data_IF_747517844538
#
_entry.id   IF_747517844538
#
_cell.length_a   1.000
_cell.length_b   1.000
_cell.length_c   1.000
_cell.angle_alpha   90.00
_cell.angle_beta   90.00
_cell.angle_gamma   90.00
#
_symmetry.space_group_name_H-M   'P 1'
#
loop_
_entity.id
_entity.type
_entity.pdbx_description
1 polymer ?
#
# COMPACT_ATOMS: atom_id res chain seq x y z
N UNK A 1 -40.25 2.86 16.56
CA UNK A 1 -39.01 2.33 16.96
C UNK A 1 -38.16 2.78 16.00
N UNK A 2 -37.60 3.87 16.62
CA UNK A 2 -36.36 4.63 15.80
C UNK A 2 -35.36 3.42 15.67
N UNK A 3 -34.79 2.79 14.33
CA UNK A 3 -33.68 1.95 14.30
C UNK A 3 -32.34 2.75 13.93
N UNK A 4 -31.70 2.48 15.67
CA UNK A 4 -30.27 3.21 15.82
C UNK A 4 -30.01 2.81 14.66
N UNK A 5 -28.98 3.75 13.73
CA UNK A 5 -28.12 3.44 12.52
C UNK A 5 -27.03 2.98 13.18
N UNK A 6 -26.72 1.71 12.94
CA UNK A 6 -25.45 0.77 13.36
C UNK A 6 -24.18 1.06 12.46
N UNK A 7 -23.26 1.46 12.86
CA UNK A 7 -21.79 2.04 12.18
C UNK A 7 -21.47 0.49 11.55
N UNK A 8 -20.34 0.42 10.53
CA UNK A 8 -20.47 -1.40 9.92
C UNK A 8 -18.33 -0.67 10.06
N UNK A 9 -17.38 -1.52 10.99
CA UNK A 9 -16.35 -1.48 10.79
C UNK A 9 -15.80 -2.24 10.11
N UNK A 10 -14.92 -2.49 8.75
CA UNK A 10 -14.16 -3.12 8.48
C UNK A 10 -12.77 -2.95 8.59
N UNK A 11 -11.85 -3.84 9.46
CA UNK A 11 -11.10 -4.57 10.50
C UNK A 11 -10.25 -5.43 9.50
N UNK A 12 -9.24 -4.82 9.30
CA UNK A 12 -8.01 -5.24 8.38
C UNK A 12 -6.60 -5.79 9.28
N UNK A 13 -6.48 -7.20 9.73
CA UNK A 13 -5.06 -7.28 9.85
C UNK A 13 -4.91 -8.87 10.37
N UNK A 14 -4.05 -8.94 9.62
CA UNK A 14 -2.99 -10.31 9.73
C UNK A 14 -3.36 -11.14 10.78
N UNK A 15 -2.82 -10.35 11.78
CA UNK A 15 -2.37 -11.07 13.22
C UNK A 15 -3.92 -11.97 13.41
N UNK A 16 -4.11 -13.37 13.57
CA UNK A 16 -5.09 -13.52 13.83
C UNK A 16 -5.43 -13.48 15.31
N UNK A 17 -4.62 -12.82 16.59
CA UNK A 17 -4.42 -12.24 18.00
C UNK A 17 -5.82 -10.79 18.03
N UNK A 18 -4.63 -10.20 16.93
CA UNK A 18 -5.21 -8.51 17.07
C UNK A 18 -6.85 -9.01 16.03
N UNK A 19 -6.88 -9.62 15.20
CA UNK A 19 -7.98 -10.07 14.35
C UNK A 19 -9.55 -9.94 15.60
N UNK A 20 -8.97 -11.18 16.48
CA UNK A 20 -9.96 -11.31 17.48
C UNK A 20 -10.61 -10.31 18.41
N UNK A 21 -9.52 -9.73 18.93
CA UNK A 21 -9.31 -8.92 19.91
C UNK A 21 -9.96 -7.37 19.37
N UNK A 22 -9.73 -6.83 18.09
CA UNK A 22 -10.45 -6.05 17.46
C UNK A 22 -11.85 -5.78 17.41
N UNK A 23 -12.47 -7.40 16.54
CA UNK A 23 -13.46 -7.70 16.79
C UNK A 23 -14.39 -8.13 17.53
N UNK A 24 -14.06 -7.97 19.05
CA UNK A 24 -14.66 -8.12 20.34
C UNK A 24 -14.91 -7.07 20.72
N UNK A 25 -14.31 -6.07 20.63
CA UNK A 25 -14.38 -4.90 21.14
C UNK A 25 -15.05 -4.04 20.48
N UNK A 26 -15.40 -4.01 19.46
CA UNK A 26 -16.28 -3.29 18.53
C UNK A 26 -17.80 -3.52 18.55
N UNK A 27 -17.57 -5.00 18.61
CA UNK A 27 -18.96 -5.60 18.49
C UNK A 27 -19.19 -5.81 20.14
N UNK A 28 -18.78 -5.25 20.94
CA UNK A 28 -18.98 -4.88 22.46
C UNK A 28 -19.29 -3.65 22.56
N UNK A 29 -18.93 -2.42 21.63
CA UNK A 29 -19.38 -1.45 21.89
C UNK A 29 -20.28 -0.88 20.47
N UNK A 30 -21.46 -1.76 20.28
CA UNK A 30 -22.34 -1.82 19.38
C UNK A 30 -21.73 -1.66 18.06
N UNK A 31 -20.99 -1.90 17.75
CA UNK A 31 -20.67 -1.75 16.10
C UNK A 31 -21.01 -2.85 14.94
N UNK A 32 -21.19 -2.86 14.20
CA UNK A 32 -21.24 -4.41 13.36
C UNK A 32 -19.67 -4.28 12.84
N UNK A 33 -19.31 -5.61 12.76
CA UNK A 33 -17.61 -5.69 12.07
C UNK A 33 -17.53 -6.63 11.21
N UNK A 34 -16.86 -6.55 10.11
CA UNK A 34 -16.22 -7.66 9.52
C UNK A 34 -14.55 -7.82 9.63
N UNK A 35 -14.35 -8.22 10.25
CA UNK A 35 -12.49 -8.50 10.54
C UNK A 35 -11.99 -9.67 9.08
N UNK A 36 -10.96 -8.57 8.47
CA UNK A 36 -10.06 -9.85 7.13
C UNK A 36 -9.08 -9.70 7.65
N UNK A 37 -8.46 -11.04 6.84
CA UNK A 37 -6.59 -11.42 7.24
C UNK A 37 -5.72 -10.26 6.61
N UNK A 38 -6.12 -9.74 5.26
CA UNK A 38 -5.61 -8.92 4.41
C UNK A 38 -5.82 -8.14 3.67
N UNK A 39 -5.03 -6.77 3.03
CA UNK A 39 -5.97 -5.90 2.46
C UNK A 39 -6.35 -6.72 0.79
N UNK A 40 -6.19 -7.62 0.08
CA UNK A 40 -6.59 -7.93 -0.73
C UNK A 40 -7.79 -8.37 -0.23
N UNK A 41 -8.06 -9.46 0.40
CA UNK A 41 -9.61 -9.32 0.89
C UNK A 41 -10.55 -8.56 0.91
N UNK A 42 -9.63 -7.23 2.01
CA UNK A 42 -10.86 -6.49 1.74
C UNK A 42 -10.95 -5.59 0.92
N UNK A 43 -10.14 -5.47 -0.14
CA UNK A 43 -10.41 -4.61 -1.36
C UNK A 43 -11.46 -5.45 -2.45
N UNK A 44 -11.91 -7.32 -1.66
CA UNK A 44 -12.17 -7.97 -2.34
C UNK A 44 -13.39 -7.75 -1.78
N UNK A 45 -13.56 -7.45 -0.47
CA UNK A 45 -15.17 -7.23 0.31
C UNK A 45 -15.65 -6.00 -0.29
N UNK A 46 -14.81 -5.28 -0.36
CA UNK A 46 -15.41 -3.51 -0.93
C UNK A 46 -15.93 -3.64 -2.53
N UNK A 47 -15.65 -4.85 -2.96
CA UNK A 47 -15.81 -4.77 -4.79
C UNK A 47 -15.48 -4.18 -5.11
N UNK A 48 -13.79 -3.76 -4.84
CA UNK A 48 -12.84 -3.05 -5.59
C UNK A 48 -11.58 -3.33 -6.32
N UNK A 49 -11.58 -4.74 -6.23
CA UNK A 49 -10.56 -6.16 -6.81
C UNK A 49 -10.76 -5.71 -8.08
N UNK A 50 -11.48 -5.41 -8.36
CA UNK A 50 -11.44 -4.94 -10.44
C UNK A 50 -10.84 -4.39 -10.66
N UNK A 51 -9.64 -4.88 -11.03
CA UNK A 51 -8.06 -3.78 -11.85
C UNK A 51 -8.55 -3.54 -13.27
N UNK A 52 -9.56 -4.03 -13.48
CA UNK A 52 -10.25 -4.13 -14.97
C UNK A 52 -11.25 -3.12 -15.31
N UNK A 53 -11.86 -2.82 -14.41
CA UNK A 53 -13.55 -1.50 -14.10
C UNK A 53 -12.85 -0.39 -13.97
N UNK A 54 -11.23 -0.34 -13.68
CA UNK A 54 -10.54 1.15 -13.51
C UNK A 54 -9.81 1.67 -14.73
N UNK A 55 -9.67 0.37 -15.58
CA UNK A 55 -8.77 0.67 -16.67
C UNK A 55 -9.12 1.64 -18.02
N UNK A 56 -10.28 2.27 -18.11
CA UNK A 56 -10.69 3.17 -18.90
C UNK A 56 -10.51 4.17 -18.76
N UNK A 57 -10.04 4.78 -17.51
CA UNK A 57 -9.62 5.87 -16.81
C UNK A 57 -8.18 6.49 -16.81
N UNK A 58 -7.33 4.80 -15.97
CA UNK A 58 -6.47 4.67 -15.86
C UNK A 58 -5.11 4.83 -17.24
N UNK A 59 -5.25 5.37 -18.80
CA UNK A 59 -4.74 5.19 -19.97
C UNK A 59 -4.12 6.47 -19.64
N UNK A 60 -2.51 6.53 -19.81
CA UNK A 60 -1.74 5.60 -20.50
C UNK A 60 -0.32 5.76 -20.33
N UNK A 61 0.68 4.80 -19.93
CA UNK A 61 2.24 5.02 -19.66
C UNK A 61 2.46 4.30 -18.55
N UNK A 62 2.42 2.98 -18.21
CA UNK A 62 3.50 2.18 -18.05
C UNK A 62 3.08 0.70 -18.42
N UNK A 63 4.21 0.09 -19.46
CA UNK A 63 3.97 -1.23 -19.80
C UNK A 63 3.41 -2.19 -18.54
N UNK A 64 2.60 -3.24 -18.70
CA UNK A 64 2.62 -4.31 -17.94
C UNK A 64 3.83 -4.88 -18.45
N UNK A 65 4.49 -5.37 -17.24
CA UNK A 65 5.17 -6.21 -17.00
C UNK A 65 4.56 -6.69 -15.74
N UNK A 66 3.92 -8.05 -15.47
CA UNK A 66 3.61 -8.93 -14.43
C UNK A 66 4.45 -9.96 -15.44
N UNK A 67 5.99 -10.50 -14.77
CA UNK A 67 7.01 -11.19 -15.43
C UNK A 67 7.11 -11.60 -13.81
N UNK A 68 6.27 -13.11 -13.04
CA UNK A 68 6.88 -13.31 -12.25
C UNK A 68 8.35 -14.17 -13.00
N UNK A 69 9.11 -13.65 -13.06
CA UNK A 69 10.62 -14.81 -13.48
C UNK A 69 11.43 -14.42 -12.18
N UNK A 70 11.75 -15.74 -11.49
CA UNK A 70 13.11 -16.05 -10.41
C UNK A 70 13.95 -15.98 -11.68
N UNK A 71 14.84 -15.42 -11.74
CA UNK A 71 16.47 -15.75 -12.86
C UNK A 71 17.42 -15.38 -11.81
N UNK A 72 17.97 -16.43 -11.25
CA UNK A 72 19.51 -16.89 -10.65
C UNK A 72 20.10 -16.79 -12.34
N UNK A 73 21.40 -15.47 -12.58
CA UNK A 73 22.46 -15.50 -12.92
C UNK A 73 23.20 -14.39 -12.30
N UNK A 74 24.46 -15.28 -12.12
CA UNK A 74 25.52 -14.64 -11.57
C UNK A 74 26.56 -13.79 -13.31
N UNK A 75 26.83 -13.02 -11.79
CA UNK A 75 28.45 -12.17 -12.69
C UNK A 75 27.95 -11.37 -14.11
N UNK A 76 28.89 -10.00 -14.30
CA UNK A 76 30.09 -9.40 -13.83
C UNK A 76 29.91 -8.66 -14.70
N UNK A 77 30.66 -7.53 -13.98
CA UNK A 77 31.69 -6.86 -15.22
C UNK A 77 31.47 -5.01 -14.76
N UNK A 78 32.51 -4.44 -14.31
CA UNK A 78 32.59 -2.52 -14.10
C UNK A 78 32.09 -1.68 -15.36
N UNK A 79 31.62 -0.82 -15.36
CA UNK A 79 32.19 0.78 -15.52
C UNK A 79 31.25 1.86 -15.36
N UNK A 80 32.44 2.73 -14.92
CA UNK A 80 32.88 4.04 -13.81
C UNK A 80 31.24 4.63 -14.49
N UNK A 81 30.77 5.18 -12.99
CA UNK A 81 29.68 6.66 -12.53
C UNK A 81 30.15 7.89 -13.28
N UNK A 82 30.21 8.22 -14.48
CA UNK A 82 30.17 9.72 -14.84
C UNK A 82 28.49 10.09 -14.44
N UNK A 83 28.67 11.00 -13.09
CA UNK A 83 27.10 11.57 -12.73
C UNK A 83 26.66 13.10 -13.58
N UNK A 84 25.70 13.00 -13.97
CA UNK A 84 25.39 14.33 -14.48
C UNK A 84 25.61 15.54 -13.75
N UNK A 85 26.13 16.61 -13.90
CA UNK A 85 26.51 17.88 -13.67
C UNK A 85 25.93 18.47 -12.22
N UNK A 86 25.86 18.09 -11.04
CA UNK A 86 25.37 18.88 -10.21
C UNK A 86 25.34 20.23 -9.62
N UNK A 87 24.78 21.07 -10.55
CA UNK A 87 24.60 22.53 -10.38
C UNK A 87 24.18 22.78 -8.94
N UNK A 88 25.40 22.73 -8.12
CA UNK A 88 24.99 23.31 -6.26
C UNK A 88 25.61 24.76 -6.25
N UNK A 89 24.70 25.44 -5.52
CA UNK A 89 25.17 26.36 -5.67
C UNK A 89 25.83 26.86 -4.03
N UNK A 90 26.73 27.08 -4.75
CA UNK A 90 27.65 27.47 -3.46
C UNK A 90 27.27 28.49 -2.62
N UNK A 91 27.12 28.33 -1.00
CA UNK A 91 26.87 28.68 -0.02
C UNK A 91 28.34 29.05 0.40
N UNK A 92 29.04 30.37 0.29
CA UNK A 92 30.09 30.80 0.84
C UNK A 92 30.53 30.83 2.61
N UNK A 93 30.96 30.19 3.29
CA UNK A 93 31.69 29.84 4.41
C UNK A 93 31.83 31.03 4.79
N UNK A 94 31.66 31.79 6.30
CA UNK A 94 32.28 31.97 7.53
C UNK A 94 33.13 32.83 7.02
N UNK A 95 32.70 34.29 7.77
CA UNK A 95 33.89 34.21 8.89
C UNK A 95 32.85 34.48 10.71
N UNK A 96 33.32 33.98 11.88
CA UNK A 96 32.94 34.20 12.98
C UNK A 96 34.32 34.98 13.39
N UNK A 97 34.30 35.96 14.22
CA UNK A 97 35.02 36.61 14.75
C UNK A 97 34.64 37.94 15.69
#
# INVERSE_FOLDING_TARGET
MATQTQFHVLAVDDSLIDRKLIERLLKTSSYQVTAVDSGSKALEFLGLNDVNKLRPHLMKGITTKTEMQSNTNKRKGSEEIQSPDRTRPRYNELEVV
#
